data_IF_149891866460
#
_entry.id   IF_149891866460
#
_cell.length_a   1.000
_cell.length_b   1.000
_cell.length_c   1.000
_cell.angle_alpha   90.00
_cell.angle_beta   90.00
_cell.angle_gamma   90.00
#
_symmetry.space_group_name_H-M   'P 1'
#
loop_
_entity.id
_entity.type
_entity.pdbx_description
1 polymer ?
#
# COMPACT_ATOMS: atom_id res chain seq x y z
N UNK A 1 0.23 20.58 -3.71
CA UNK A 1 0.57 19.61 -4.79
C UNK A 1 1.84 20.51 -5.95
N UNK A 2 2.64 19.65 -6.31
CA UNK A 2 3.89 20.18 -7.45
C UNK A 2 3.34 20.18 -8.61
N UNK A 3 3.57 21.27 -9.36
CA UNK A 3 3.16 21.28 -10.72
C UNK A 3 4.46 20.57 -11.23
N UNK A 4 3.56 19.99 -12.43
CA UNK A 4 4.50 19.44 -13.41
C UNK A 4 4.02 19.09 -14.42
N UNK A 5 4.64 19.59 -15.74
CA UNK A 5 4.63 19.06 -17.35
C UNK A 5 4.53 18.04 -17.59
N UNK A 6 3.49 17.15 -18.04
CA UNK A 6 3.65 16.06 -18.75
C UNK A 6 3.46 15.99 -20.33
N UNK A 7 3.80 14.75 -21.24
CA UNK A 7 3.34 14.83 -22.89
C UNK A 7 2.77 13.38 -22.27
N UNK A 8 1.37 13.37 -23.29
CA UNK A 8 1.13 11.89 -23.15
C UNK A 8 0.82 11.92 -24.38
N UNK A 9 1.08 10.91 -24.80
CA UNK A 9 0.10 9.98 -26.12
C UNK A 9 -0.79 10.60 -26.90
N UNK A 10 -1.54 10.57 -27.80
CA UNK A 10 -2.99 11.30 -28.05
C UNK A 10 -3.91 10.04 -27.18
N UNK A 11 -3.48 9.15 -27.83
CA UNK A 11 -4.51 7.83 -27.21
C UNK A 11 -4.89 7.54 -25.63
N UNK A 12 -3.59 8.35 -25.07
CA UNK A 12 -3.36 8.09 -23.81
C UNK A 12 -4.65 9.04 -23.72
N UNK A 13 -3.94 10.60 -23.59
CA UNK A 13 -5.09 11.64 -23.85
C UNK A 13 -6.34 11.41 -23.65
N UNK A 14 -7.19 10.68 -25.00
CA UNK A 14 -8.34 10.26 -24.98
C UNK A 14 -9.17 9.20 -24.31
N UNK A 15 -8.15 8.19 -23.97
CA UNK A 15 -9.24 7.37 -23.05
C UNK A 15 -9.29 7.97 -21.76
N UNK A 16 -8.04 8.76 -21.09
CA UNK A 16 -8.53 9.65 -19.80
C UNK A 16 -9.45 10.75 -19.65
N UNK A 17 -9.68 11.22 -21.14
CA UNK A 17 -10.73 12.19 -21.17
C UNK A 17 -12.12 11.32 -21.18
N UNK A 18 -11.94 10.13 -22.08
CA UNK A 18 -13.45 9.28 -22.26
C UNK A 18 -13.47 9.06 -20.39
N UNK A 19 -12.38 8.07 -19.34
CA UNK A 19 -12.82 7.93 -18.24
C UNK A 19 -13.38 8.96 -17.42
N UNK A 20 -12.57 10.44 -17.68
CA UNK A 20 -12.75 11.37 -16.58
C UNK A 20 -14.48 12.02 -16.48
N UNK A 21 -14.78 12.16 -17.76
CA UNK A 21 -16.13 12.41 -18.78
C UNK A 21 -17.30 11.27 -17.68
N UNK A 22 -16.85 9.79 -18.08
CA UNK A 22 -17.48 8.86 -17.35
C UNK A 22 -17.89 8.95 -16.19
N UNK A 23 -16.54 9.20 -14.90
CA UNK A 23 -16.55 9.35 -13.73
C UNK A 23 -17.46 10.76 -12.88
N UNK A 24 -17.43 11.25 -14.16
CA UNK A 24 -17.96 13.25 -13.91
C UNK A 24 -16.54 13.80 -13.02
N UNK A 25 -15.30 13.64 -13.33
CA UNK A 25 -14.26 14.13 -12.67
C UNK A 25 -13.11 14.34 -13.63
N UNK A 26 -12.26 15.57 -12.89
CA UNK A 26 -11.24 15.86 -13.87
C UNK A 26 -10.28 14.92 -14.22
N UNK A 27 -9.64 15.22 -15.40
CA UNK A 27 -8.37 14.87 -16.27
C UNK A 27 -7.54 14.60 -15.12
N UNK A 28 -7.08 15.68 -14.24
CA UNK A 28 -6.20 15.73 -13.58
C UNK A 28 -6.47 14.48 -12.02
N UNK A 29 -7.55 14.21 -11.91
CA UNK A 29 -7.92 13.56 -10.87
C UNK A 29 -8.11 11.97 -11.32
N UNK A 30 -7.96 11.33 -12.41
CA UNK A 30 -8.07 10.26 -12.85
C UNK A 30 -6.48 10.27 -12.94
N UNK A 31 -5.44 11.10 -13.42
CA UNK A 31 -3.86 10.75 -13.82
C UNK A 31 -3.63 10.46 -12.49
N UNK A 32 -3.99 11.37 -11.20
CA UNK A 32 -3.65 10.99 -9.91
C UNK A 32 -3.58 9.78 -9.35
N UNK A 33 -5.49 9.25 -9.19
CA UNK A 33 -5.36 7.69 -9.10
C UNK A 33 -4.96 6.70 -9.21
N UNK A 34 -4.14 7.24 -10.89
CA UNK A 34 -3.70 6.13 -12.05
C UNK A 34 -2.25 5.75 -10.84
N UNK A 35 -1.54 7.66 -10.83
CA UNK A 35 -0.26 7.32 -10.10
C UNK A 35 0.10 6.87 -8.74
N UNK A 36 -0.84 6.94 -8.09
CA UNK A 36 -1.15 6.53 -6.89
C UNK A 36 -1.75 4.94 -6.48
N UNK A 37 -2.23 4.62 -7.18
CA UNK A 37 -2.66 3.16 -7.36
C UNK A 37 -1.18 2.87 -7.95
N UNK A 38 -0.25 3.16 -9.05
CA UNK A 38 0.98 2.71 -9.31
C UNK A 38 1.84 2.54 -8.16
N UNK A 39 1.81 3.46 -7.50
CA UNK A 39 3.01 3.83 -6.46
C UNK A 39 2.67 2.97 -5.43
N UNK A 40 1.49 2.49 -5.17
CA UNK A 40 1.00 1.30 -3.94
C UNK A 40 0.95 -0.07 -4.28
N UNK A 41 0.83 -0.24 -5.64
CA UNK A 41 1.08 -1.86 -6.16
C UNK A 41 2.59 -1.67 -6.38
N UNK A 42 3.26 -0.98 -6.42
CA UNK A 42 4.80 -1.74 -6.87
C UNK A 42 5.45 -1.54 -5.69
N UNK A 43 5.49 -3.04 -5.04
CA UNK A 43 6.02 -3.91 -3.98
C UNK A 43 6.97 -2.93 -3.59
N UNK A 44 6.24 -2.48 -2.21
CA UNK A 44 7.38 -1.61 -1.53
C UNK A 44 8.71 -2.12 -1.34
N UNK A 45 9.70 -1.21 -1.30
CA UNK A 45 11.06 -2.23 -1.24
C UNK A 45 11.24 -2.62 -0.04
N UNK A 46 11.94 -3.45 -0.01
CA UNK A 46 12.24 -4.34 1.51
C UNK A 46 12.67 -3.24 2.68
N UNK A 47 13.04 -2.55 2.58
CA UNK A 47 12.97 -1.14 2.98
C UNK A 47 11.80 -0.87 4.17
N UNK A 48 10.86 -0.65 3.05
CA UNK A 48 9.67 0.03 3.29
C UNK A 48 8.86 -0.99 3.82
N UNK A 49 9.39 -2.38 3.57
CA UNK A 49 7.71 -3.20 4.34
C UNK A 49 8.21 -3.28 5.98
N UNK A 50 9.90 -3.73 6.40
CA UNK A 50 10.33 -3.38 7.32
C UNK A 50 10.11 -2.70 8.07
N UNK A 51 10.45 -1.21 7.60
CA UNK A 51 9.78 0.13 8.09
C UNK A 51 8.39 -0.17 8.89
N UNK A 52 7.27 -0.74 8.00
CA UNK A 52 6.13 -0.96 8.46
C UNK A 52 5.90 -1.82 9.59
N UNK A 53 6.66 -2.96 9.04
CA UNK A 53 6.20 -3.81 10.48
C UNK A 53 7.10 -3.81 11.48
N UNK A 54 8.21 -2.74 11.68
CA UNK A 54 8.79 -2.56 12.92
C UNK A 54 8.06 -1.47 13.55
N UNK A 55 6.45 -0.24 12.93
CA UNK A 55 5.91 0.01 13.29
C UNK A 55 4.90 -0.73 14.08
N UNK A 56 4.43 -1.73 14.13
CA UNK A 56 3.86 -2.82 15.59
C UNK A 56 4.81 -3.31 16.55
N UNK A 57 6.21 -3.57 16.17
CA UNK A 57 7.21 -4.07 17.06
C UNK A 57 7.09 -3.00 18.45
N UNK A 58 6.86 -3.95 19.85
CA UNK A 58 6.74 -3.27 21.03
C UNK A 58 5.37 -2.52 21.35
N UNK A 59 4.07 -2.48 20.51
CA UNK A 59 3.14 -2.14 20.58
C UNK A 59 1.99 -3.12 21.69
N UNK A 60 2.29 -4.40 21.86
CA UNK A 60 1.84 -5.06 22.08
C UNK A 60 3.00 -6.10 23.82
N UNK A 61 2.24 -6.13 25.15
CA UNK A 61 2.94 -7.12 25.36
C UNK A 61 2.44 -8.52 25.72
N UNK A 62 2.99 -9.12 25.40
CA UNK A 62 2.92 -10.97 26.11
C UNK A 62 3.02 -11.22 27.62
N UNK A 63 1.89 -12.22 28.36
CA UNK A 63 1.91 -12.32 29.40
C UNK A 63 3.39 -13.82 29.44
N UNK A 64 3.75 -13.91 28.47
CA UNK A 64 4.48 -15.26 28.11
C UNK A 64 6.02 -14.57 27.76
N UNK A 65 7.14 -14.10 27.81
CA UNK A 65 8.20 -13.96 27.65
C UNK A 65 9.03 -14.21 26.64
N UNK A 66 8.49 -15.86 26.41
CA UNK A 66 9.14 -16.72 25.48
C UNK A 66 8.19 -17.14 24.26
N UNK A 67 7.06 -16.13 24.59
CA UNK A 67 5.90 -16.76 23.47
C UNK A 67 6.18 -16.51 22.20
N UNK A 68 7.30 -15.87 21.69
CA UNK A 68 7.50 -15.39 20.66
C UNK A 68 8.72 -16.48 19.99
N UNK A 69 8.93 -17.61 20.61
CA UNK A 69 10.81 -18.59 20.41
C UNK A 69 10.03 -19.62 20.75
N UNK A 70 8.86 -19.85 21.58
CA UNK A 70 8.41 -21.17 22.13
C UNK A 70 6.76 -21.11 21.73
N UNK A 71 6.58 -20.28 20.56
CA UNK A 71 4.94 -20.14 20.18
C UNK A 71 3.80 -21.94 19.57
N UNK A 72 4.65 -22.75 19.17
CA UNK A 72 4.42 -24.10 19.07
C UNK A 72 4.07 -24.59 20.16
N UNK A 73 5.04 -24.82 21.09
CA UNK A 73 4.46 -25.68 22.41
C UNK A 73 3.38 -25.05 23.05
N UNK A 74 2.85 -23.49 23.47
CA UNK A 74 2.24 -23.21 23.51
C UNK A 74 0.96 -23.21 23.51
N UNK A 75 1.16 -23.36 21.50
CA UNK A 75 -0.53 -23.69 20.69
C UNK A 75 -0.43 -25.09 21.27
N UNK A 76 0.08 -25.91 21.21
CA UNK A 76 0.11 -27.52 21.59
C UNK A 76 -0.53 -27.62 22.83
N UNK A 77 -0.36 -26.63 24.28
CA UNK A 77 -0.89 -26.94 25.00
C UNK A 77 -2.23 -26.40 25.19
N UNK A 78 -2.46 -24.98 24.49
CA UNK A 78 -4.01 -25.02 24.27
C UNK A 78 -4.83 -25.78 23.68
N UNK A 79 -4.24 -26.62 22.71
CA UNK A 79 -5.91 -27.43 22.01
C UNK A 79 -5.43 -29.21 22.58
N UNK A 80 -4.67 -29.16 23.76
CA UNK A 80 -4.80 -30.95 24.91
C UNK A 80 -6.37 -30.38 25.59
#
# INVERSE_FOLDING_TARGET
>A
MVRTQIQLEEEQYKKIKELANQQQVSIASVIRRAVDQLLVTRKPGRASLYKEALKSAGKYSAGQPDIATEHDTYLDEAYQ
#
